data_IF_271067751081
#
_entry.id   IF_271067751081
#
_cell.length_a   1.000
_cell.length_b   1.000
_cell.length_c   1.000
_cell.angle_alpha   90.00
_cell.angle_beta   90.00
_cell.angle_gamma   90.00
#
_symmetry.space_group_name_H-M   'P 1'
#
loop_
_entity.id
_entity.type
_entity.pdbx_description
1 polymer ?
#
# COMPACT_ATOMS: atom_id res chain seq x y z
N UNK A 1 -0.81 -25.12 -5.28
CA UNK A 1 -0.53 -24.56 -3.83
C UNK A 1 0.87 -23.65 -3.75
N UNK A 2 1.38 -24.34 -3.97
CA UNK A 2 3.25 -23.43 -3.77
C UNK A 2 3.17 -22.38 -4.04
N UNK A 3 2.56 -22.07 -5.57
CA UNK A 3 2.95 -20.63 -6.19
C UNK A 3 1.28 -19.50 -5.25
N UNK A 4 0.38 -19.71 -4.59
CA UNK A 4 -0.62 -19.34 -4.35
C UNK A 4 0.31 -18.72 -3.08
N UNK A 5 0.89 -19.67 -2.10
CA UNK A 5 1.24 -19.40 -0.74
C UNK A 5 2.47 -18.81 -1.12
N UNK A 6 3.17 -18.49 -1.93
CA UNK A 6 4.70 -17.86 -2.17
C UNK A 6 3.90 -16.43 -2.64
N UNK A 7 3.23 -16.48 -3.52
CA UNK A 7 2.78 -15.25 -3.92
C UNK A 7 1.99 -14.11 -2.58
N UNK A 8 1.34 -14.78 -1.64
CA UNK A 8 0.68 -14.42 -0.82
C UNK A 8 1.86 -14.09 0.31
N UNK A 9 2.76 -14.63 0.66
CA UNK A 9 3.44 -14.35 1.46
C UNK A 9 4.52 -13.45 0.85
N UNK A 10 4.60 -13.09 -0.19
CA UNK A 10 5.56 -12.08 -0.47
C UNK A 10 4.62 -10.68 -0.38
N UNK A 11 3.49 -10.86 -0.92
CA UNK A 11 2.42 -9.68 -1.28
C UNK A 11 2.49 -9.32 0.29
N UNK A 12 2.23 -10.06 1.50
CA UNK A 12 1.98 -9.14 3.00
C UNK A 12 3.17 -8.70 3.45
N UNK A 13 4.74 -9.41 2.95
CA UNK A 13 5.80 -9.00 3.32
C UNK A 13 6.36 -7.50 2.81
N UNK A 14 5.69 -7.32 1.68
CA UNK A 14 6.08 -6.13 0.59
C UNK A 14 4.84 -5.13 1.36
N UNK A 15 3.90 -5.54 1.52
CA UNK A 15 3.01 -4.51 2.24
C UNK A 15 3.65 -3.85 3.74
N UNK A 16 4.53 -4.93 4.66
CA UNK A 16 4.88 -4.43 5.88
C UNK A 16 5.94 -3.92 5.64
N UNK A 17 6.91 -3.97 4.71
CA UNK A 17 7.77 -3.44 4.32
C UNK A 17 7.46 -1.63 4.02
N UNK A 18 6.44 -1.66 3.23
CA UNK A 18 5.80 -0.64 2.51
C UNK A 18 4.76 0.37 3.54
N UNK A 19 4.61 -0.44 4.70
CA UNK A 19 3.72 0.47 5.98
C UNK A 19 5.03 1.15 6.84
N UNK A 20 6.19 0.25 7.14
CA UNK A 20 7.13 0.61 7.90
C UNK A 20 7.95 1.76 7.62
N UNK A 21 8.37 1.79 6.19
CA UNK A 21 8.63 2.76 5.54
C UNK A 21 7.65 4.26 6.02
N UNK A 22 6.29 3.80 5.44
CA UNK A 22 5.56 5.24 5.51
C UNK A 22 5.51 5.86 6.39
N UNK A 23 5.30 4.76 7.92
CA UNK A 23 5.59 5.01 9.29
C UNK A 23 6.74 5.82 9.71
N UNK A 24 8.22 5.22 8.86
CA UNK A 24 9.23 6.03 9.14
C UNK A 24 9.49 7.62 8.54
N UNK A 25 8.92 7.57 7.55
CA UNK A 25 8.95 8.69 6.92
C UNK A 25 7.64 9.89 7.72
N UNK A 26 6.68 9.72 8.18
CA UNK A 26 5.97 10.18 9.24
C UNK A 26 6.75 10.45 10.18
N UNK A 27 7.39 9.69 11.15
CA UNK A 27 7.95 9.79 12.32
C UNK A 27 9.53 10.96 11.71
N UNK A 28 10.11 11.04 10.49
CA UNK A 28 11.09 11.96 10.21
C UNK A 28 10.50 13.35 9.81
N UNK A 29 9.02 13.55 9.27
CA UNK A 29 8.19 14.63 9.26
C UNK A 29 8.54 15.40 11.09
N UNK A 30 7.56 14.23 11.61
CA UNK A 30 7.50 15.17 12.86
C UNK A 30 8.54 15.38 13.74
N UNK A 31 9.91 14.86 13.43
CA UNK A 31 11.07 14.99 14.11
C UNK A 31 11.96 16.20 13.35
N UNK A 32 11.61 16.36 11.94
CA UNK A 32 11.99 17.55 11.75
C UNK A 32 11.10 18.54 12.18
N UNK A 33 9.93 18.56 12.87
CA UNK A 33 9.11 20.01 13.06
C UNK A 33 9.58 20.26 14.65
N UNK A 34 10.07 19.31 15.71
CA UNK A 34 10.82 19.47 16.73
C UNK A 34 11.91 19.58 16.98
N UNK A 35 12.68 21.00 17.81
CA UNK A 35 14.01 21.42 17.35
C UNK A 35 15.07 20.51 18.42
N UNK A 36 15.88 19.99 18.10
CA UNK A 36 16.48 19.27 18.89
C UNK A 36 16.58 17.94 18.54
N UNK A 37 15.21 17.24 17.48
CA UNK A 37 15.44 15.56 16.75
C UNK A 37 16.60 15.24 15.75
N UNK A 38 17.24 14.25 15.93
CA UNK A 38 18.60 14.15 15.45
C UNK A 38 18.27 12.69 15.16
N UNK A 39 17.33 11.84 15.58
CA UNK A 39 17.29 10.47 15.16
C UNK A 39 17.00 10.10 13.88
N UNK A 40 16.17 11.23 12.95
CA UNK A 40 15.44 11.03 11.80
C UNK A 40 15.80 11.89 10.75
N UNK A 41 16.37 11.57 9.90
CA UNK A 41 17.02 13.13 9.10
C UNK A 41 15.77 13.58 7.53
N UNK A 42 16.09 14.40 7.46
CA UNK A 42 14.52 15.27 6.36
C UNK A 42 15.30 14.46 5.33
N UNK A 43 16.56 14.00 4.98
CA UNK A 43 16.60 13.36 3.44
C UNK A 43 16.70 11.71 4.08
N UNK A 44 15.81 11.26 3.93
CA UNK A 44 15.41 9.41 4.12
C UNK A 44 16.64 9.09 3.23
N UNK A 45 17.33 7.81 3.60
CA UNK A 45 17.90 7.07 3.25
C UNK A 45 17.31 6.05 2.36
N UNK A 46 18.41 6.10 1.46
CA UNK A 46 18.06 5.60 -0.44
C UNK A 46 17.31 4.46 -0.47
N UNK A 47 17.72 3.62 0.57
CA UNK A 47 17.06 2.53 0.90
C UNK A 47 15.52 2.49 1.32
N UNK A 48 14.95 3.36 2.05
CA UNK A 48 14.01 4.00 2.57
C UNK A 48 13.44 4.39 0.99
N UNK A 49 13.58 5.18 0.56
CA UNK A 49 13.00 6.03 -0.71
C UNK A 49 12.41 4.68 -1.66
N UNK A 50 14.03 3.73 -2.05
CA UNK A 50 13.62 2.71 -2.50
C UNK A 50 12.11 2.44 -2.89
N UNK A 51 11.59 1.63 -1.04
CA UNK A 51 10.77 1.06 -0.36
C UNK A 51 9.02 1.79 -0.73
N UNK A 52 9.89 3.30 -0.45
CA UNK A 52 8.46 4.14 -0.41
C UNK A 52 7.88 4.00 -2.12
N UNK A 53 8.73 3.92 -3.00
CA UNK A 53 8.79 4.68 -4.75
C UNK A 53 8.08 2.57 -5.38
N UNK A 54 9.38 1.62 -5.16
CA UNK A 54 9.21 0.71 -5.91
C UNK A 54 8.26 -0.27 -5.00
N UNK A 55 8.60 -0.68 -4.15
CA UNK A 55 7.33 -1.13 -3.23
C UNK A 55 6.34 -0.98 -3.02
N UNK A 56 6.01 0.14 -2.92
CA UNK A 56 4.83 1.19 -2.89
C UNK A 56 3.81 0.93 -4.09
N UNK A 57 5.21 0.88 -5.04
CA UNK A 57 4.61 0.93 -6.67
C UNK A 57 3.80 -0.29 -6.66
N UNK A 58 4.38 -1.84 -6.41
CA UNK A 58 3.85 -2.96 -6.66
C UNK A 58 3.02 -3.44 -5.72
N UNK A 59 2.99 -2.70 -4.61
CA UNK A 59 1.94 -2.74 -3.03
C UNK A 59 0.47 -2.35 -4.23
N UNK A 60 0.69 -1.09 -4.78
CA UNK A 60 -0.31 -0.47 -5.36
C UNK A 60 -0.76 -1.15 -7.09
N UNK A 61 0.34 -1.80 -7.08
CA UNK A 61 -0.25 -2.32 -8.27
C UNK A 61 -0.96 -3.80 -8.51
N UNK A 62 -0.38 -4.84 -7.42
CA UNK A 62 -1.38 -5.78 -6.68
C UNK A 62 -3.17 -5.28 -6.34
N UNK A 63 -3.28 -4.03 -5.69
CA UNK A 63 -4.30 -3.84 -5.13
C UNK A 63 -5.03 -3.45 -6.65
N UNK A 64 -4.41 -2.71 -7.70
CA UNK A 64 -5.52 -2.28 -8.98
C UNK A 64 -5.46 -3.60 -9.50
N UNK A 65 -4.84 -4.77 -9.97
CA UNK A 65 -5.14 -5.56 -10.55
C UNK A 65 -5.98 -6.75 -9.82
N UNK A 66 -5.92 -6.45 -8.48
CA UNK A 66 -7.22 -7.04 -7.50
C UNK A 66 -8.65 -6.69 -7.95
N UNK A 67 -8.54 -5.63 -7.81
CA UNK A 67 -9.59 -4.17 -7.93
C UNK A 67 -10.50 -4.93 -9.45
N UNK A 68 -8.99 -4.92 -9.90
CA UNK A 68 -9.69 -4.84 -11.91
C UNK A 68 -10.50 -6.25 -11.90
N UNK A 69 -10.35 -7.68 -11.68
CA UNK A 69 -10.69 -8.33 -12.15
C UNK A 69 -12.04 -8.69 -10.85
N UNK A 70 -12.16 -8.19 -9.59
CA UNK A 70 -13.49 -8.19 -8.78
C UNK A 70 -14.99 -7.62 -9.78
N UNK A 71 -15.83 -7.90 -8.95
CA UNK A 71 -16.88 -7.58 -9.63
C UNK A 71 -17.21 -6.30 -9.25
N UNK A 72 -18.08 -5.31 -9.37
CA UNK A 72 -18.72 -4.65 -8.26
C UNK A 72 -19.87 -4.82 -7.43
N UNK A 73 -19.82 -4.95 -6.05
CA UNK A 73 -20.55 -5.63 -5.17
C UNK A 73 -19.74 -7.37 -4.26
N UNK A 74 -18.95 -7.57 -5.46
CA UNK A 74 -18.08 -8.97 -4.72
C UNK A 74 -17.21 -8.26 -4.04
N UNK A 75 -16.60 -9.25 -2.82
CA UNK A 75 -15.35 -9.15 -1.93
C UNK A 75 -14.16 -9.31 -2.74
N UNK A 76 -13.34 -9.01 -2.71
CA UNK A 76 -12.14 -9.47 -3.46
C UNK A 76 -11.68 -10.78 -2.97
N UNK A 77 -11.62 -11.46 -4.03
CA UNK A 77 -11.00 -12.82 -3.59
C UNK A 77 -9.88 -13.19 -4.56
N UNK A 78 -8.43 -13.30 -3.80
CA UNK A 78 -7.17 -13.06 -4.48
C UNK A 78 -7.70 -14.67 -5.75
N UNK A 79 -6.98 -14.15 -7.09
CA UNK A 79 -7.40 -14.99 -7.62
C UNK A 79 -6.49 -16.33 -7.91
N UNK A 80 -5.88 -16.44 -6.74
CA UNK A 80 -5.20 -17.91 -6.94
C UNK A 80 -6.15 -19.33 -6.46
N UNK A 81 -7.34 -18.47 -6.01
CA UNK A 81 -7.69 -20.02 -5.90
C UNK A 81 -8.91 -20.79 -6.87
N UNK A 82 -7.78 -21.42 -7.42
CA UNK A 82 -8.40 -21.95 -8.66
C UNK A 82 -9.44 -23.09 -8.27
N UNK A 83 -10.88 -23.67 -8.78
CA UNK A 83 -11.44 -24.71 -8.76
C UNK A 83 -10.93 -25.89 -7.36
N UNK A 84 -11.64 -25.56 -6.82
CA UNK A 84 -11.48 -26.88 -5.37
C UNK A 84 -11.15 -26.45 -4.41
N UNK A 85 -11.54 -25.59 -3.70
CA UNK A 85 -10.99 -24.98 -2.15
C UNK A 85 -12.37 -24.82 -1.50
N UNK A 86 -12.19 -25.23 0.06
CA UNK A 86 -13.20 -25.42 0.51
C UNK A 86 -13.81 -23.98 0.35
N UNK A 87 -15.00 -24.31 1.15
CA UNK A 87 -15.62 -22.57 1.25
C UNK A 87 -14.96 -21.91 2.42
N UNK A 88 -14.32 -22.65 3.90
CA UNK A 88 -13.42 -21.98 4.54
C UNK A 88 -12.47 -21.42 4.08
N UNK A 89 -11.37 -21.97 3.22
CA UNK A 89 -10.42 -21.14 2.51
C UNK A 89 -10.77 -19.96 1.62
N UNK A 90 -11.93 -20.21 1.09
CA UNK A 90 -12.25 -19.05 0.48
C UNK A 90 -12.65 -17.55 1.11
N UNK A 91 -13.48 -18.07 2.36
CA UNK A 91 -13.87 -16.65 3.14
C UNK A 91 -12.37 -16.45 3.94
N UNK A 92 -11.02 -17.06 4.39
CA UNK A 92 -10.04 -16.48 4.64
C UNK A 92 -9.31 -16.16 3.83
N UNK A 93 -9.40 -16.53 2.73
CA UNK A 93 -8.64 -15.41 1.27
C UNK A 93 -9.07 -14.22 1.27
N UNK A 94 -10.53 -13.89 0.97
CA UNK A 94 -11.15 -12.90 0.85
C UNK A 94 -11.01 -12.11 1.88
N UNK A 95 -11.15 -12.38 3.63
CA UNK A 95 -10.82 -11.58 4.80
C UNK A 95 -9.15 -10.92 4.14
N UNK A 96 -8.19 -11.62 4.11
CA UNK A 96 -7.04 -10.89 4.03
C UNK A 96 -6.38 -10.18 2.67
N UNK A 97 -7.52 -10.52 2.01
CA UNK A 97 -7.32 -9.47 1.04
C UNK A 97 -8.36 -8.04 1.22
N UNK A 98 -9.14 -8.24 1.67
CA UNK A 98 -9.67 -7.17 2.80
C UNK A 98 -8.66 -6.53 3.19
N UNK A 99 -8.26 -7.22 4.43
CA UNK A 99 -6.71 -6.10 4.93
C UNK A 99 -6.28 -5.91 4.26
N UNK A 100 -5.85 -6.71 3.27
CA UNK A 100 -4.34 -6.02 2.68
C UNK A 100 -4.98 -4.82 2.05
N UNK A 101 -6.09 -4.30 1.72
CA UNK A 101 -6.43 -3.39 1.04
C UNK A 101 -7.13 -2.54 2.22
N UNK A 102 -6.98 -2.48 3.24
CA UNK A 102 -7.56 -1.83 4.04
C UNK A 102 -6.29 -1.21 5.00
N UNK A 103 -4.88 -1.73 5.15
CA UNK A 103 -3.92 -1.33 5.32
C UNK A 103 -2.99 -0.64 4.43
N UNK A 104 -3.46 -0.71 3.01
CA UNK A 104 -2.84 -0.11 2.05
C UNK A 104 -3.42 1.03 2.13
N UNK A 105 -4.99 1.19 2.11
CA UNK A 105 -5.60 2.43 1.97
C UNK A 105 -5.42 2.89 2.92
N UNK A 106 -5.18 2.67 4.40
CA UNK A 106 -4.57 3.64 5.99
C UNK A 106 -3.51 4.43 5.58
N UNK A 107 -2.11 3.24 5.02
CA UNK A 107 -1.18 4.28 4.81
C UNK A 107 -1.05 4.56 3.90
N UNK A 108 -1.62 5.00 2.77
CA UNK A 108 -1.93 6.13 1.32
C UNK A 108 -3.06 7.03 2.35
N UNK A 109 -3.54 6.97 2.38
CA UNK A 109 -4.13 8.59 2.98
C UNK A 109 -3.31 8.72 4.17
N UNK A 110 -2.30 8.40 5.12
CA UNK A 110 -2.13 8.85 6.04
C UNK A 110 -0.66 9.78 5.42
N UNK A 111 0.08 8.95 4.22
CA UNK A 111 0.87 9.87 3.55
C UNK A 111 0.61 10.93 3.27
N UNK A 112 -0.67 11.07 2.45
CA UNK A 112 -1.41 12.08 1.85
C UNK A 112 -1.47 12.86 2.82
N UNK A 113 -2.20 12.68 4.11
CA UNK A 113 -2.38 13.94 4.92
C UNK A 113 -1.26 14.78 5.53
N UNK A 114 -0.41 13.48 5.68
CA UNK A 114 0.69 14.09 6.77
C UNK A 114 1.80 14.70 5.15
N UNK A 115 2.11 13.77 4.47
CA UNK A 115 3.08 14.60 3.54
C UNK A 115 2.78 15.43 2.90
N UNK A 116 1.89 14.80 2.27
CA UNK A 116 1.60 15.55 0.87
C UNK A 116 0.93 17.16 1.14
N UNK A 117 -0.70 17.43 2.22
CA UNK A 117 -1.66 18.20 2.92
C UNK A 117 -0.87 19.09 4.08
N UNK A 118 -0.21 18.44 4.96
CA UNK A 118 -0.04 19.42 6.15
C UNK A 118 1.29 19.79 5.77
N UNK A 119 2.17 18.68 5.47
CA UNK A 119 3.81 19.02 5.51
C UNK A 119 5.02 18.90 4.00
N UNK A 120 4.45 19.59 3.00
CA UNK A 120 4.68 19.03 1.38
C UNK A 120 6.33 19.47 1.13
N UNK A 121 6.87 19.86 2.13
CA UNK A 121 8.36 20.68 1.63
C UNK A 121 9.26 19.64 2.83
N UNK A 122 8.53 18.96 3.92
CA UNK A 122 9.60 18.50 4.74
C UNK A 122 10.36 17.23 4.91
N UNK A 123 9.55 16.64 3.95
CA UNK A 123 10.07 15.15 3.47
C UNK A 123 9.75 14.78 1.82
N UNK A 124 10.37 15.41 1.04
CA UNK A 124 9.90 15.25 -0.57
C UNK A 124 9.32 13.97 -1.36
N UNK A 125 10.30 12.40 -0.89
CA UNK A 125 9.86 11.90 -0.92
C UNK A 125 8.66 10.64 -0.66
N UNK A 126 7.86 11.51 0.75
CA UNK A 126 6.65 10.79 1.45
C UNK A 126 5.81 12.06 0.63
N UNK A 127 5.85 12.92 -0.03
CA UNK A 127 5.14 13.56 -0.72
C UNK A 127 4.92 13.25 -2.20
N UNK A 128 6.11 12.78 -2.64
CA UNK A 128 6.07 12.48 -3.77
C UNK A 128 4.98 10.96 -4.13
N UNK A 129 5.85 9.93 -3.14
CA UNK A 129 4.83 9.04 -2.91
C UNK A 129 3.20 9.04 -2.66
N UNK A 130 2.94 9.62 -1.88
CA UNK A 130 1.25 9.92 -1.80
C UNK A 130 0.79 10.56 -2.72
N UNK A 131 1.78 11.65 -3.96
CA UNK A 131 0.62 12.18 -4.89
C UNK A 131 0.96 10.59 -6.07
N UNK A 132 1.40 9.55 -6.02
CA UNK A 132 1.55 8.58 -7.04
C UNK A 132 0.57 8.12 -6.44
N UNK A 133 0.54 7.75 -5.04
CA UNK A 133 -0.27 6.90 -4.39
C UNK A 133 -1.97 6.80 -4.47
N UNK A 134 -2.14 8.60 -4.20
CA UNK A 134 -3.80 8.81 -4.76
C UNK A 134 -3.77 8.62 -6.22
N UNK A 135 -3.34 9.02 -7.07
CA UNK A 135 -3.20 8.59 -8.88
C UNK A 135 -3.65 7.18 -8.90
N UNK A 136 -2.89 5.75 -8.10
CA UNK A 136 -3.37 4.61 -8.55
C UNK A 136 -4.61 4.18 -7.47
N UNK A 137 -4.76 5.04 -6.37
CA UNK A 137 -6.06 4.89 -5.44
C UNK A 137 -7.44 4.76 -6.25
N UNK A 138 -7.54 6.28 -7.29
CA UNK A 138 -8.50 6.61 -8.27
C UNK A 138 -8.21 5.60 -9.53
N UNK A 139 -7.04 5.22 -9.99
CA UNK A 139 -7.08 4.51 -11.15
C UNK A 139 -7.79 2.80 -10.68
N UNK A 140 -7.70 2.17 -9.36
CA UNK A 140 -8.14 1.22 -8.55
C UNK A 140 -9.88 1.05 -8.81
N UNK A 141 -9.97 2.65 -8.05
CA UNK A 141 -11.30 2.71 -7.86
C UNK A 141 -11.96 2.59 -9.37
N UNK A 142 -11.53 2.95 -10.18
CA UNK A 142 -12.18 3.30 -11.48
C UNK A 142 -12.00 1.61 -12.13
N UNK A 143 -11.37 0.71 -12.31
CA UNK A 143 -11.16 -0.43 -12.23
C UNK A 143 -12.09 -1.16 -11.95
N UNK A 144 -11.97 -0.93 -10.74
CA UNK A 144 -13.63 -1.91 -10.12
C UNK A 144 -14.75 -1.15 -10.47
N UNK A 145 -15.04 -0.11 -10.51
CA UNK A 145 -16.52 0.10 -11.38
C UNK A 145 -16.13 0.02 -12.69
N UNK A 146 -15.39 -0.66 -13.11
CA UNK A 146 -15.45 -1.21 -14.62
C UNK A 146 -15.49 -0.40 -15.56
N UNK A 147 -15.06 1.36 -15.27
CA UNK A 147 -14.53 2.29 -16.21
C UNK A 147 -13.14 1.72 -16.65
N UNK A 148 -13.34 0.93 -18.11
CA UNK A 148 -11.92 0.15 -18.74
C UNK A 148 -11.76 1.67 -20.44
#
# INVERSE_FOLDING_TARGET
MARVIFGGIIAVLLLGLYAYAIIYAILAVYCSLETGCTDYPKNLNEGINTVLTLVGGLVSALVVAELAITKPGDTPTARLLNTGSTPTANKTVGIIAVVYIAVWLVCGVASLIVGYLQYPDVVPVLTASAKGWLGLAVAAAYSYLGVK
#
